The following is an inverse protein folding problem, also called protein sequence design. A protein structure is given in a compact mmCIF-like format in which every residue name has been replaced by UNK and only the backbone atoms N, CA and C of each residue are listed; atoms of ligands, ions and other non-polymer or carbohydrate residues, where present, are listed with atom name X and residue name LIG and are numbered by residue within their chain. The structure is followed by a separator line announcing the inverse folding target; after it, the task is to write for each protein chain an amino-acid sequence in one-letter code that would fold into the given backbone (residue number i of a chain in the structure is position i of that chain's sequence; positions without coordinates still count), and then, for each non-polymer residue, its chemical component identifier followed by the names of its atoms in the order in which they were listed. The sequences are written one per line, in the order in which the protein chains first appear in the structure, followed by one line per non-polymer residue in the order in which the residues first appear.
data_IF_415874076408
#
_entry.id   IF_415874076408
#
_cell.length_a   1.000
_cell.length_b   1.000
_cell.length_c   1.000
_cell.angle_alpha   90.00
_cell.angle_beta   90.00
_cell.angle_gamma   90.00
#
_symmetry.space_group_name_H-M   'P 1'
#
loop_
_entity.id
_entity.type
_entity.pdbx_description
1 polymer ?
#
# COMPACT_ATOMS: atom_id res chain seq x y z
N UNK A 1 -14.93 29.35 -12.58
CA UNK A 1 -13.40 29.35 -11.48
C UNK A 1 -13.96 29.35 -10.23
N UNK A 2 -13.83 27.99 -9.55
CA UNK A 2 -13.01 26.93 -9.40
C UNK A 2 -13.65 26.13 -8.90
N UNK A 3 -13.77 24.74 -9.13
CA UNK A 3 -14.36 23.60 -8.45
C UNK A 3 -13.35 23.37 -7.38
N UNK A 4 -13.53 23.81 -5.78
CA UNK A 4 -12.78 22.95 -5.03
C UNK A 4 -13.30 21.67 -4.69
N UNK A 5 -12.54 20.96 -5.24
CA UNK A 5 -12.30 19.14 -4.52
C UNK A 5 -11.71 19.37 -3.75
N UNK A 6 -12.34 19.59 -2.64
CA UNK A 6 -11.84 19.08 -1.31
C UNK A 6 -11.83 17.75 -1.56
N UNK A 7 -10.95 17.35 -1.87
CA UNK A 7 -10.91 15.23 -1.07
C UNK A 7 -9.09 15.36 -1.71
N UNK A 8 -8.36 15.92 -0.54
CA UNK A 8 -6.96 15.89 -0.86
C UNK A 8 -6.39 14.17 -0.67
N UNK A 9 -6.73 13.34 -1.09
CA UNK A 9 -6.40 11.90 -1.13
C UNK A 9 -5.20 11.72 -2.15
N UNK A 10 -4.13 10.84 -1.91
CA UNK A 10 -3.03 10.69 -2.82
C UNK A 10 -3.66 8.79 -3.36
N UNK A 11 -2.75 8.69 -3.84
CA UNK A 11 -2.99 7.29 -4.38
C UNK A 11 -1.31 6.65 -4.52
N UNK A 12 -1.08 5.60 -3.89
CA UNK A 12 -0.20 4.59 -4.60
C UNK A 12 -0.44 3.43 -5.40
N UNK A 13 -0.07 3.60 -6.54
CA UNK A 13 -0.27 2.50 -7.55
C UNK A 13 1.32 1.65 -6.91
N UNK A 14 1.22 0.07 -7.01
CA UNK A 14 1.89 -0.65 -6.44
C UNK A 14 1.67 -1.70 -7.74
N UNK A 15 2.97 -2.16 -8.37
CA UNK A 15 2.98 -3.07 -9.17
C UNK A 15 4.11 -4.39 -8.86
N UNK A 16 3.15 -5.50 -9.48
CA UNK A 16 4.33 -6.74 -9.42
C UNK A 16 4.68 -7.11 -10.81
N UNK A 17 5.84 -6.79 -10.80
CA UNK A 17 6.76 -7.96 -12.64
C UNK A 17 6.97 -8.72 -12.19
N UNK A 18 7.55 -9.56 -11.04
CA UNK A 18 8.20 -10.08 -10.68
C UNK A 18 7.64 -11.70 -10.47
N UNK A 19 6.43 -12.03 -9.93
CA UNK A 19 5.81 -13.51 -9.16
C UNK A 19 4.02 -13.70 -9.97
N UNK A 20 4.54 -14.90 -10.53
CA UNK A 20 2.83 -15.14 -11.72
C UNK A 20 1.43 -14.79 -10.18
N UNK A 21 1.74 -15.18 -8.86
CA UNK A 21 1.10 -14.25 -8.00
C UNK A 21 1.88 -14.10 -6.51
N UNK A 22 1.40 -13.33 -5.71
CA UNK A 22 1.64 -12.51 -4.13
C UNK A 22 0.40 -12.31 -3.27
N UNK A 23 0.53 -12.42 -2.17
CA UNK A 23 -0.36 -11.65 -1.04
C UNK A 23 0.31 -10.49 -0.96
N UNK A 24 -0.13 -9.20 -0.50
CA UNK A 24 0.33 -8.22 -0.59
C UNK A 24 -0.61 -7.60 1.07
N UNK A 25 -0.19 -6.98 1.74
CA UNK A 25 -0.70 -6.54 2.67
C UNK A 25 -0.34 -5.22 3.24
N UNK A 26 -1.25 -3.88 3.01
CA UNK A 26 -1.50 -2.56 2.83
C UNK A 26 -2.21 -2.13 3.58
N UNK A 27 -1.10 -2.00 4.81
CA UNK A 27 -1.31 -1.03 6.05
C UNK A 27 -1.04 0.86 5.93
N UNK A 28 -2.95 1.34 6.30
CA UNK A 28 -2.83 3.04 6.03
C UNK A 28 -3.10 3.38 7.46
N UNK A 29 -2.23 3.93 7.87
CA UNK A 29 -1.55 4.39 9.42
C UNK A 29 -1.21 5.93 9.18
N UNK A 30 -1.54 6.68 10.61
CA UNK A 30 -0.98 7.65 10.78
C UNK A 30 0.51 7.84 11.77
N UNK A 31 0.86 6.39 11.92
CA UNK A 31 1.95 6.36 12.77
C UNK A 31 3.13 6.28 11.71
N UNK A 32 4.83 6.69 12.18
CA UNK A 32 5.93 6.58 11.37
C UNK A 32 6.15 5.48 11.34
N UNK A 33 5.96 4.38 11.96
CA UNK A 33 5.72 3.16 12.42
C UNK A 33 5.02 2.50 11.90
N UNK A 34 5.20 1.23 11.06
CA UNK A 34 4.79 0.29 10.06
C UNK A 34 3.62 -0.89 11.08
N UNK A 35 4.36 -1.23 11.70
CA UNK A 35 4.64 -2.55 13.08
C UNK A 35 3.46 -1.84 14.29
N UNK A 36 3.55 -0.86 14.32
CA UNK A 36 2.73 0.17 15.34
C UNK A 36 1.17 0.29 15.07
N UNK A 37 0.46 -0.24 16.10
CA UNK A 37 -1.17 -0.02 15.81
C UNK A 37 -1.55 1.13 16.04
N UNK A 38 -1.02 2.04 16.89
CA UNK A 38 -1.46 3.42 17.27
C UNK A 38 -1.96 4.07 16.31
N UNK A 39 -2.87 4.66 15.71
CA UNK A 39 -3.07 5.70 14.43
C UNK A 39 -3.11 4.84 13.50
N UNK A 40 -3.34 3.41 13.62
CA UNK A 40 -4.04 2.31 11.91
C UNK A 40 -5.45 3.59 11.99
N UNK A 41 -5.64 3.04 10.32
CA UNK A 41 -6.54 3.77 9.90
C UNK A 41 -7.18 2.40 9.45
N UNK A 42 -6.89 1.82 8.00
CA UNK A 42 -7.41 0.22 7.83
C UNK A 42 -5.79 -0.51 6.88
N UNK A 43 -6.32 -1.51 7.16
CA UNK A 43 -5.20 -3.04 6.37
C UNK A 43 -6.33 -3.30 5.18
N UNK A 44 -5.63 -3.51 4.29
CA UNK A 44 -6.00 -4.58 3.23
C UNK A 44 -5.20 -5.80 2.44
N UNK A 45 -5.32 -6.78 2.09
CA UNK A 45 -5.17 -7.81 1.74
C UNK A 45 -4.79 -7.68 0.18
N UNK A 46 -4.42 -8.37 -0.94
CA UNK A 46 -4.54 -8.08 -2.33
C UNK A 46 -3.37 -8.76 -2.64
N UNK A 47 -4.62 -9.97 -3.46
CA UNK A 47 -3.44 -10.74 -4.06
C UNK A 47 -3.40 -10.37 -5.85
N UNK A 48 -2.03 -9.57 -6.01
CA UNK A 48 -1.51 -9.07 -6.78
C UNK A 48 -0.65 -10.08 -7.46
N UNK A 49 -1.08 -10.08 -8.86
CA UNK A 49 -1.00 -10.76 -10.43
C UNK A 49 0.60 -10.53 -11.16
N UNK A 50 1.05 -11.15 -11.77
CA UNK A 50 1.90 -10.88 -12.49
C UNK A 50 2.07 -9.51 -13.40
N UNK A 51 2.70 -8.99 -13.22
CA UNK A 51 2.32 -7.47 -14.86
C UNK A 51 0.98 -6.94 -14.46
N UNK A 52 0.56 -7.06 -13.19
CA UNK A 52 -0.72 -6.25 -12.46
C UNK A 52 0.08 -5.11 -11.64
N UNK A 53 -1.29 -3.81 -11.86
CA UNK A 53 -1.20 -2.70 -11.08
C UNK A 53 -1.96 -3.00 -9.90
N UNK A 54 -1.91 -2.32 -9.11
CA UNK A 54 -3.26 -2.04 -7.95
C UNK A 54 -3.38 -0.74 -7.57
N UNK A 55 -4.04 0.45 -7.36
CA UNK A 55 -4.48 1.40 -6.71
C UNK A 55 -4.80 1.14 -5.45
N UNK A 56 -3.91 2.25 -4.80
CA UNK A 56 -4.35 1.98 -3.46
C UNK A 56 -4.44 3.21 -2.81
N UNK A 57 -6.09 3.82 -2.32
CA UNK A 57 -5.69 5.24 -2.34
C UNK A 57 -5.42 5.73 -0.54
N UNK A 58 -5.18 6.51 -0.70
CA UNK A 58 -4.02 7.02 0.98
C UNK A 58 -4.79 8.51 1.15
N UNK A 59 -5.63 8.38 2.48
CA UNK A 59 -6.00 9.39 3.29
C UNK A 59 -4.91 10.56 3.14
N UNK A 60 -5.30 12.18 3.41
CA UNK A 60 -4.57 12.93 3.97
C UNK A 60 -4.26 13.11 5.16
N UNK A 61 -2.83 12.80 5.19
CA UNK A 61 -1.48 12.87 6.16
C UNK A 61 -1.56 11.69 6.97
N UNK A 62 -2.22 10.48 5.91
CA UNK A 62 -1.50 9.39 6.19
C UNK A 62 -0.04 8.75 5.58
N UNK A 63 0.35 7.71 6.21
CA UNK A 63 1.27 6.61 6.12
C UNK A 63 0.88 5.85 4.81
N UNK A 64 1.39 5.27 4.13
CA UNK A 64 0.73 3.96 3.50
C UNK A 64 2.53 3.27 3.55
N UNK A 65 2.22 1.40 4.34
CA UNK A 65 2.91 0.64 4.68
C UNK A 65 2.49 -0.88 3.94
N UNK A 66 3.23 -1.41 3.30
CA UNK A 66 3.00 -2.41 2.88
C UNK A 66 3.99 -3.57 2.97
N UNK A 67 3.94 -4.97 2.75
CA UNK A 67 4.42 -5.99 2.88
C UNK A 67 3.90 -6.82 1.94
N UNK A 68 4.84 -7.71 1.42
CA UNK A 68 4.44 -8.94 0.39
C UNK A 68 4.76 -10.09 1.57
N UNK A 69 4.22 -11.66 0.72
CA UNK A 69 4.40 -12.68 1.54
C UNK A 69 5.66 -12.94 0.94
N UNK A 70 6.24 -14.04 1.53
CA UNK A 70 7.95 -14.43 1.71
C UNK A 70 7.92 -15.68 0.50
N UNK A 71 6.86 -15.98 0.07
CA UNK A 71 7.15 -17.53 -0.45
C UNK A 71 5.63 -16.84 -1.83
N UNK A 72 6.58 -15.68 -2.55
CA UNK A 72 5.60 -15.56 -3.74
C UNK A 72 5.63 -16.71 -4.47
N UNK A 73 4.06 -16.44 -5.56
CA UNK A 73 3.91 -17.89 -5.68
C UNK A 73 3.54 -19.42 -5.47
N UNK A 74 3.35 -19.30 -3.92
CA UNK A 74 2.52 -19.50 -3.17
C UNK A 74 2.42 -19.37 -2.08
N UNK A 75 1.48 -18.03 -1.73
CA UNK A 75 1.43 -17.76 -0.65
C UNK A 75 0.79 -18.51 0.22
N UNK A 76 1.43 -18.06 1.76
CA UNK A 76 1.47 -18.56 3.24
C UNK A 76 0.96 -17.82 3.80
N UNK A 77 -0.28 -17.59 4.28
CA UNK A 77 -0.64 -16.55 5.33
C UNK A 77 -0.24 -16.63 6.43
N UNK A 78 0.80 -15.96 6.69
CA UNK A 78 1.37 -15.37 8.31
C UNK A 78 3.15 -15.18 8.26
N UNK A 79 3.70 -15.65 6.97
CA UNK A 79 5.19 -15.24 6.38
C UNK A 79 5.27 -14.00 5.50
N UNK A 80 5.35 -12.92 6.41
CA UNK A 80 5.49 -11.70 5.62
C UNK A 80 6.51 -11.30 5.46
N UNK A 81 7.27 -10.10 4.57
CA UNK A 81 8.37 -9.53 4.65
C UNK A 81 8.47 -8.28 5.29
N UNK A 82 9.85 -7.80 5.38
CA UNK A 82 9.52 -6.67 6.50
C UNK A 82 8.65 -5.51 5.31
N UNK A 83 8.58 -4.03 6.46
CA UNK A 83 7.49 -3.21 5.76
C UNK A 83 8.09 -2.43 5.28
N UNK A 84 7.75 -2.03 3.70
CA UNK A 84 7.97 -1.17 3.50
C UNK A 84 6.94 0.25 3.60
N UNK A 85 7.71 1.96 3.54
CA UNK A 85 6.93 2.78 3.64
C UNK A 85 6.93 3.97 2.50
N UNK A 86 5.39 4.29 2.32
CA UNK A 86 5.95 5.87 1.90
C UNK A 86 4.98 6.75 2.61
N UNK A 87 5.42 7.92 2.64
CA UNK A 87 4.49 9.37 2.54
C UNK A 87 3.95 9.74 1.79
N UNK A 88 2.73 9.65 1.29
CA UNK A 88 2.31 10.96 0.42
C UNK A 88 1.70 11.60 0.97
N UNK A 89 1.93 13.04 -0.12
CA UNK A 89 1.26 14.69 0.30
C UNK A 89 0.30 14.96 -0.43
N UNK A 90 -0.88 15.28 0.23
CA UNK A 90 -2.33 15.28 -0.76
C UNK A 90 -1.96 15.60 -2.31
N UNK A 91 -2.93 15.32 -2.80
CA UNK A 91 -2.61 15.31 -4.31
C UNK A 91 -1.65 14.69 -4.71
N UNK A 92 -0.57 13.65 -4.61
CA UNK A 92 0.53 13.42 -5.05
C UNK A 92 -0.47 11.93 -5.44
N UNK A 93 0.78 11.44 -6.62
CA UNK A 93 0.48 9.96 -6.78
C UNK A 93 2.20 9.42 -6.58
N UNK A 94 2.34 8.27 -5.76
CA UNK A 94 3.66 8.03 -6.12
C UNK A 94 3.40 6.43 -7.06
N UNK A 95 4.28 5.65 -7.37
CA UNK A 95 4.42 4.15 -7.69
C UNK A 95 5.23 3.69 -7.34
N UNK A 96 5.35 2.25 -6.71
CA UNK A 96 6.19 1.25 -6.24
C UNK A 96 5.54 -0.38 -6.27
N UNK A 97 7.40 -0.57 -6.46
CA UNK A 97 7.16 -2.20 -6.90
C UNK A 97 6.89 -2.66 -5.61
N UNK A 98 6.38 -4.11 -5.67
CA UNK A 98 6.30 -5.28 -4.63
C UNK A 98 7.63 -5.87 -4.41
#
# INVERSE_FOLDING_TARGET
MFSSKSGGGSTLTLNNPYWEQVNVEVVLTRSSDCENRDGYISTAQILMRKNKTEAVDVPSGANVCWRHDRNPNNPVAGAWSGWTKATLFPGQSGEAEI
#
